data_IF_439176021168
#
_entry.id   IF_439176021168
#
_cell.length_a   1.000
_cell.length_b   1.000
_cell.length_c   1.000
_cell.angle_alpha   90.00
_cell.angle_beta   90.00
_cell.angle_gamma   90.00
#
_symmetry.space_group_name_H-M   'P 1'
#
loop_
_entity.id
_entity.type
_entity.pdbx_description
1 polymer ?
#
# COMPACT_ATOMS: atom_id res chain seq x y z
N UNK A 1 -36.07 -28.50 72.15
CA UNK A 1 -37.12 -27.49 72.01
C UNK A 1 -36.80 -26.29 71.42
N UNK A 2 -36.98 -25.85 70.49
CA UNK A 2 -36.96 -24.39 70.56
C UNK A 2 -35.80 -23.51 70.21
N UNK A 3 -36.28 -23.00 68.68
CA UNK A 3 -35.83 -21.85 67.80
C UNK A 3 -35.31 -20.08 68.61
N UNK A 4 -34.91 -19.91 68.40
CA UNK A 4 -34.68 -18.48 68.01
C UNK A 4 -33.32 -17.97 67.06
N UNK A 5 -33.94 -17.99 65.64
CA UNK A 5 -33.65 -16.18 65.08
C UNK A 5 -33.20 -15.04 66.06
N UNK A 6 -32.18 -14.67 64.97
CA UNK A 6 -31.93 -13.13 65.22
C UNK A 6 -30.68 -12.50 64.11
N UNK A 7 -30.69 -11.85 63.03
CA UNK A 7 -30.29 -11.60 62.03
C UNK A 7 -30.17 -10.23 62.46
N UNK A 8 -28.56 -9.71 62.31
CA UNK A 8 -28.21 -8.28 61.91
C UNK A 8 -27.00 -7.93 60.82
N UNK A 9 -27.05 -7.71 60.07
CA UNK A 9 -26.30 -6.71 59.19
C UNK A 9 -24.62 -6.71 59.34
N UNK A 10 -24.13 -7.41 58.48
CA UNK A 10 -23.33 -6.53 56.78
C UNK A 10 -22.88 -5.40 56.97
N UNK A 11 -21.58 -5.72 56.84
CA UNK A 11 -20.39 -4.81 55.88
C UNK A 11 -19.24 -5.60 55.55
N UNK A 12 -19.11 -5.37 54.64
CA UNK A 12 -18.06 -5.63 52.87
C UNK A 12 -16.34 -5.80 53.81
N UNK A 13 -15.48 -6.70 53.51
CA UNK A 13 -15.19 -6.48 52.08
C UNK A 13 -15.07 -7.81 51.82
N UNK A 14 -15.99 -8.15 50.77
CA UNK A 14 -15.12 -8.88 49.78
C UNK A 14 -13.86 -8.77 49.10
N UNK A 15 -12.71 -9.42 48.89
CA UNK A 15 -12.03 -9.90 47.82
C UNK A 15 -11.66 -8.90 46.60
N UNK A 16 -10.55 -8.18 46.84
CA UNK A 16 -9.84 -8.24 45.97
C UNK A 16 -9.68 -9.24 44.11
N UNK A 17 -10.62 -9.25 43.52
CA UNK A 17 -10.27 -9.54 42.02
C UNK A 17 -10.90 -8.66 41.07
N UNK A 18 -10.05 -7.74 40.30
CA UNK A 18 -10.39 -6.91 39.43
C UNK A 18 -11.30 -7.71 38.15
N UNK A 19 -12.77 -7.73 37.97
CA UNK A 19 -13.37 -8.34 37.21
C UNK A 19 -13.12 -7.95 36.09
N UNK A 20 -12.99 -9.13 35.30
CA UNK A 20 -12.48 -9.44 33.41
C UNK A 20 -13.35 -8.21 32.69
N UNK A 21 -13.87 -7.59 33.31
CA UNK A 21 -14.71 -6.58 32.61
C UNK A 21 -14.08 -4.75 32.32
N UNK A 22 -13.09 -4.80 32.65
CA UNK A 22 -12.29 -3.52 32.52
C UNK A 22 -10.72 -3.42 31.61
N UNK A 23 -10.89 -5.09 31.62
CA UNK A 23 -9.57 -4.97 30.25
C UNK A 23 -10.42 -4.77 28.88
N UNK A 24 -11.44 -4.88 28.24
CA UNK A 24 -11.83 -3.67 27.18
C UNK A 24 -12.33 -2.49 26.74
N UNK A 25 -11.68 -1.62 27.59
CA UNK A 25 -11.35 -0.48 27.59
C UNK A 25 -10.14 0.67 27.43
N UNK A 26 -9.57 -0.29 27.07
CA UNK A 26 -7.56 0.29 26.61
C UNK A 26 -7.48 -0.09 25.29
N UNK A 27 -7.66 -0.30 24.81
CA UNK A 27 -7.54 -1.15 22.78
C UNK A 27 -8.22 0.07 22.31
N UNK A 28 -8.63 1.24 22.79
CA UNK A 28 -9.36 2.17 21.57
C UNK A 28 -8.76 3.43 21.96
N UNK A 29 -7.26 3.72 21.58
CA UNK A 29 -6.51 4.97 21.16
C UNK A 29 -5.10 4.79 20.36
N UNK A 30 -4.94 4.90 18.81
CA UNK A 30 -3.70 4.53 18.50
C UNK A 30 -3.49 3.66 17.78
N UNK A 31 -3.60 3.53 16.47
CA UNK A 31 -3.75 4.40 15.64
C UNK A 31 -4.79 4.12 14.44
N UNK A 32 -5.78 4.39 13.96
CA UNK A 32 -6.31 4.80 12.75
C UNK A 32 -5.59 5.45 12.12
N UNK A 33 -5.05 4.84 11.43
CA UNK A 33 -4.67 5.84 10.64
C UNK A 33 -5.17 6.32 9.47
N UNK A 34 -5.58 7.39 8.83
CA UNK A 34 -5.95 8.07 8.20
C UNK A 34 -6.15 7.62 6.80
N UNK A 35 -7.59 6.94 6.64
CA UNK A 35 -7.79 7.13 5.16
C UNK A 35 -6.49 6.43 3.93
N UNK A 36 -6.97 5.40 3.74
CA UNK A 36 -6.06 4.62 2.71
C UNK A 36 -7.07 5.02 1.70
N UNK A 37 -6.51 5.42 0.05
CA UNK A 37 -7.66 5.27 -0.92
C UNK A 37 -7.20 4.21 -1.70
N UNK A 38 -7.88 2.91 -1.95
CA UNK A 38 -7.30 2.33 -2.61
C UNK A 38 -8.15 1.98 -4.07
N UNK A 39 -7.09 1.65 -4.74
CA UNK A 39 -7.31 1.67 -6.71
C UNK A 39 -6.84 -0.07 -6.62
N UNK A 40 -8.09 -0.56 -7.63
CA UNK A 40 -7.57 -1.67 -8.13
C UNK A 40 -8.07 -2.00 -9.57
N UNK A 41 -7.14 -2.74 -10.18
CA UNK A 41 -7.57 -2.50 -12.07
C UNK A 41 -9.15 -2.39 -12.39
N UNK A 42 -9.16 -1.46 -13.16
CA UNK A 42 -10.52 -1.53 -13.88
C UNK A 42 -10.99 -2.55 -14.87
N UNK A 43 -9.81 -2.85 -15.15
CA UNK A 43 -9.62 -4.98 -16.10
C UNK A 43 -9.16 -5.39 -15.55
N UNK A 44 -9.40 -6.99 -15.32
CA UNK A 44 -8.69 -8.08 -15.03
C UNK A 44 -7.70 -8.42 -15.88
N UNK A 45 -7.85 -8.37 -17.28
CA UNK A 45 -7.02 -8.59 -18.51
C UNK A 45 -5.79 -7.51 -18.40
N UNK A 46 -5.52 -6.37 -17.43
CA UNK A 46 -4.43 -5.50 -17.92
C UNK A 46 -3.68 -6.43 -16.82
N UNK A 47 -3.90 -6.88 -16.22
CA UNK A 47 -3.31 -7.88 -15.25
C UNK A 47 -2.16 -8.54 -15.83
N UNK A 48 -2.44 -8.92 -17.37
CA UNK A 48 -1.52 -9.52 -18.08
C UNK A 48 -0.27 -9.21 -18.79
N UNK A 49 -0.48 -7.69 -18.56
CA UNK A 49 0.39 -6.84 -18.51
C UNK A 49 1.72 -6.66 -17.74
N UNK A 50 1.90 -7.61 -16.35
CA UNK A 50 2.36 -7.26 -15.27
C UNK A 50 3.04 -9.28 -15.16
N UNK A 51 4.10 -9.09 -14.13
CA UNK A 51 4.85 -10.33 -14.08
C UNK A 51 5.15 -10.40 -12.62
N UNK A 52 5.51 -10.90 -12.16
CA UNK A 52 6.96 -11.11 -10.64
C UNK A 52 7.61 -11.87 -11.11
N UNK A 53 8.84 -11.15 -10.93
CA UNK A 53 10.39 -11.83 -11.48
C UNK A 53 10.86 -11.84 -10.01
N UNK A 54 11.48 -13.26 -9.62
CA UNK A 54 11.70 -13.79 -8.55
C UNK A 54 13.25 -13.62 -9.13
N UNK A 55 14.31 -12.73 -8.00
CA UNK A 55 15.87 -12.64 -8.54
C UNK A 55 16.47 -13.75 -7.70
N UNK A 56 16.86 -14.81 -7.81
CA UNK A 56 17.74 -15.72 -7.15
C UNK A 56 18.87 -15.43 -7.84
N UNK A 57 20.34 -15.26 -6.76
CA UNK A 57 21.26 -14.91 -7.13
C UNK A 57 22.31 -16.23 -8.22
N UNK A 58 21.37 -17.46 -7.57
CA UNK A 58 22.04 -18.82 -7.74
C UNK A 58 21.71 -18.85 -8.88
N UNK A 59 20.37 -18.41 -9.40
CA UNK A 59 19.66 -18.75 -11.00
C UNK A 59 20.25 -17.76 -12.50
N UNK A 60 20.57 -18.69 -13.36
CA UNK A 60 21.05 -17.68 -14.88
C UNK A 60 19.79 -16.98 -15.10
N UNK A 61 18.68 -17.15 -14.99
CA UNK A 61 17.29 -16.85 -15.57
C UNK A 61 16.55 -16.62 -14.23
N UNK A 62 16.11 -15.57 -13.89
CA UNK A 62 14.90 -15.13 -12.96
C UNK A 62 13.12 -15.73 -13.38
N UNK A 63 13.34 -16.25 -12.54
CA UNK A 63 11.63 -17.26 -13.00
C UNK A 63 10.68 -15.80 -12.84
N UNK A 64 9.44 -16.09 -13.52
CA UNK A 64 8.71 -15.35 -13.72
C UNK A 64 6.85 -15.85 -13.11
N UNK A 65 6.21 -15.25 -12.87
CA UNK A 65 4.99 -15.62 -12.47
C UNK A 65 4.03 -14.75 -12.75
N UNK A 66 2.84 -15.41 -13.35
CA UNK A 66 1.30 -14.12 -13.65
C UNK A 66 0.88 -13.68 -11.82
N UNK A 67 0.54 -12.60 -12.63
CA UNK A 67 -0.42 -12.10 -10.95
C UNK A 67 -1.52 -12.29 -11.55
N UNK A 68 -2.70 -12.33 -10.40
CA UNK A 68 -3.99 -12.37 -10.50
C UNK A 68 -4.44 -11.64 -10.02
N UNK A 69 -3.91 -10.58 -9.36
CA UNK A 69 -4.79 -9.32 -8.48
C UNK A 69 -3.55 -8.35 -8.22
N UNK A 70 -3.97 -7.20 -7.84
CA UNK A 70 -3.64 -5.87 -7.81
C UNK A 70 -3.81 -4.92 -7.19
N UNK A 71 -3.30 -4.09 -6.05
CA UNK A 71 -4.13 -3.09 -5.45
C UNK A 71 -2.84 -2.21 -4.36
N UNK A 72 -3.51 -0.80 -5.02
CA UNK A 72 -2.45 0.19 -4.86
C UNK A 72 -3.44 1.03 -3.55
N UNK A 73 -3.06 1.27 -2.58
CA UNK A 73 -3.27 1.85 -1.09
C UNK A 73 -2.81 3.45 -1.36
N UNK A 74 -2.90 4.66 -1.22
CA UNK A 74 -2.37 5.87 -0.86
C UNK A 74 -2.77 6.17 0.47
N UNK A 75 -1.83 6.36 1.40
CA UNK A 75 -2.04 7.28 2.39
C UNK A 75 -1.32 8.64 2.81
N UNK A 76 -1.99 9.02 3.81
CA UNK A 76 -1.29 10.70 3.80
C UNK A 76 0.11 10.46 4.39
N UNK A 77 0.86 11.23 3.93
CA UNK A 77 2.44 11.87 3.97
C UNK A 77 2.66 12.74 4.95
N UNK A 78 3.39 14.05 4.37
CA UNK A 78 3.48 15.24 4.62
C UNK A 78 2.20 16.34 4.04
N UNK A 79 1.41 15.88 3.93
CA UNK A 79 0.30 16.60 3.07
C UNK A 79 -0.79 15.42 3.17
N UNK A 80 -2.39 16.21 3.69
CA UNK A 80 -3.46 15.21 3.29
C UNK A 80 -3.67 14.84 1.95
N UNK A 81 -3.92 13.34 1.75
CA UNK A 81 -4.26 12.64 0.50
C UNK A 81 -4.91 13.89 -0.40
N UNK A 82 -6.15 13.87 0.28
CA UNK A 82 -7.06 14.67 -1.26
C UNK A 82 -6.15 16.12 -1.64
N UNK A 83 -5.27 16.91 -1.07
CA UNK A 83 -4.46 17.65 -1.36
C UNK A 83 -3.22 17.16 -1.97
N UNK A 84 -3.30 16.40 -1.86
CA UNK A 84 -1.95 15.83 -3.01
C UNK A 84 -2.51 15.36 -4.30
N UNK A 85 -3.29 14.95 -4.34
CA UNK A 85 -4.43 14.28 -5.37
C UNK A 85 -5.18 15.47 -6.08
N UNK A 86 -5.14 16.81 -5.24
CA UNK A 86 -5.57 18.02 -6.03
C UNK A 86 -4.64 19.07 -6.84
N UNK A 87 -3.05 18.35 -6.42
CA UNK A 87 -2.31 19.36 -6.62
C UNK A 87 -2.29 18.98 -8.34
N UNK A 88 -2.64 19.63 -9.14
CA UNK A 88 -2.42 19.26 -10.66
C UNK A 88 -1.27 20.22 -11.38
N UNK A 89 -1.06 20.11 -12.18
CA UNK A 89 0.41 20.68 -12.75
C UNK A 89 -0.03 21.99 -12.71
N UNK A 90 1.15 22.33 -12.10
CA UNK A 90 0.94 24.14 -11.97
C UNK A 90 1.29 24.65 -9.94
N UNK A 91 0.78 23.86 -9.91
CA UNK A 91 1.04 23.91 -8.24
C UNK A 91 2.35 24.02 -7.65
N UNK A 92 2.53 24.65 -6.78
CA UNK A 92 4.20 24.82 -5.84
C UNK A 92 4.28 23.63 -5.37
N UNK A 93 3.30 23.16 -5.16
CA UNK A 93 3.38 21.43 -4.37
C UNK A 93 4.22 20.54 -5.31
N UNK A 94 3.71 20.65 -6.92
CA UNK A 94 4.89 19.98 -7.93
C UNK A 94 5.82 19.38 -7.57
N UNK A 95 6.79 20.32 -7.30
CA UNK A 95 8.00 19.97 -6.86
C UNK A 95 8.44 18.97 -5.71
N UNK A 96 7.81 18.92 -4.67
CA UNK A 96 7.62 18.55 -3.33
C UNK A 96 8.05 16.97 -3.78
N UNK A 97 9.10 16.81 -2.74
CA UNK A 97 8.82 14.80 -2.69
C UNK A 97 8.49 15.07 -1.39
N UNK A 98 8.05 13.64 -0.87
CA UNK A 98 7.64 12.92 -0.04
C UNK A 98 6.02 13.74 0.59
N UNK A 99 5.27 13.48 -0.46
CA UNK A 99 3.90 14.28 0.36
C UNK A 99 3.07 13.33 0.50
N UNK A 100 3.27 12.10 -0.36
CA UNK A 100 2.42 10.94 0.07
C UNK A 100 2.99 9.41 0.02
N UNK A 101 2.36 8.57 0.44
CA UNK A 101 2.62 7.02 0.74
C UNK A 101 1.88 6.25 -0.57
N UNK A 102 2.71 5.26 -1.46
CA UNK A 102 2.15 4.26 -1.62
C UNK A 102 2.42 3.28 -1.66
N UNK A 103 1.47 2.31 -1.66
CA UNK A 103 1.93 0.82 -1.24
C UNK A 103 1.35 -0.30 -2.14
N UNK A 104 1.64 -1.50 -3.03
CA UNK A 104 1.32 -1.83 -3.72
C UNK A 104 1.08 -3.21 -3.20
N UNK A 105 -0.21 -3.86 -3.19
CA UNK A 105 0.00 -5.26 -2.85
C UNK A 105 -0.31 -6.03 -4.14
N UNK A 106 -0.04 -7.39 -4.36
CA UNK A 106 0.33 -8.21 -5.96
C UNK A 106 -0.11 -9.07 -5.21
N UNK A 107 -0.99 -10.68 -5.84
CA UNK A 107 -1.11 -11.67 -5.74
C UNK A 107 -0.89 -12.31 -7.05
N UNK A 108 -0.13 -13.61 -7.10
CA UNK A 108 0.54 -14.41 -7.83
C UNK A 108 1.46 -15.67 -7.16
N UNK A 109 0.61 -16.61 -8.10
CA UNK A 109 1.18 -17.50 -7.76
C UNK A 109 0.76 -18.84 -6.90
N UNK A 110 -0.50 -18.03 -6.32
CA UNK A 110 -1.27 -18.69 -4.80
C UNK A 110 -0.53 -17.43 -3.70
N UNK A 111 -0.20 -16.64 -3.72
CA UNK A 111 0.96 -15.87 -2.29
C UNK A 111 0.43 -13.82 -2.64
N UNK A 112 0.49 -13.90 -1.81
CA UNK A 112 -0.25 -12.36 -1.53
C UNK A 112 1.82 -11.78 -1.17
N UNK A 113 2.01 -10.95 -2.08
CA UNK A 113 2.85 -10.01 -1.57
C UNK A 113 2.70 -8.74 -1.30
N UNK A 114 3.40 -7.80 -0.73
CA UNK A 114 3.22 -6.53 -0.16
C UNK A 114 4.37 -5.81 -0.07
N UNK A 115 4.78 -5.03 -0.89
CA UNK A 115 5.29 -4.22 -1.02
C UNK A 115 5.48 -3.39 -0.15
N UNK A 116 7.21 -2.66 0.11
CA UNK A 116 7.40 -1.50 1.00
C UNK A 116 6.78 -0.28 0.42
N UNK A 117 6.10 0.34 1.61
CA UNK A 117 5.74 1.75 1.36
C UNK A 117 6.86 2.11 0.56
N UNK A 118 6.08 3.33 -0.75
CA UNK A 118 6.67 4.27 -1.22
C UNK A 118 6.78 5.87 -0.92
N UNK A 119 7.26 6.59 -1.00
CA UNK A 119 7.45 7.81 -1.30
C UNK A 119 6.95 8.43 -2.45
N UNK A 120 6.22 8.92 -2.47
CA UNK A 120 5.09 9.93 -3.62
C UNK A 120 5.84 11.12 -3.54
N UNK A 121 6.43 11.77 -4.98
CA UNK A 121 6.40 13.53 -5.11
C UNK A 121 4.84 14.16 -5.56
N UNK A 122 4.79 15.57 -5.73
CA UNK A 122 3.24 15.40 -6.46
C UNK A 122 3.37 15.42 -7.74
N UNK A 123 2.23 15.88 -8.34
CA UNK A 123 1.99 15.42 -10.25
C UNK A 123 2.22 16.13 -11.03
N UNK A 124 4.01 16.44 -11.39
CA UNK A 124 4.16 17.33 -12.53
C UNK A 124 3.61 16.26 -13.64
N UNK A 125 3.31 17.49 -14.85
CA UNK A 125 2.83 17.50 -15.88
C UNK A 125 1.84 15.69 -15.67
N UNK A 126 0.96 15.66 -14.58
CA UNK A 126 0.17 14.71 -13.81
C UNK A 126 0.47 13.61 -13.70
N UNK A 127 2.10 13.08 -13.66
CA UNK A 127 3.17 12.10 -12.97
C UNK A 127 3.42 12.62 -11.87
N UNK A 128 3.13 11.58 -11.00
CA UNK A 128 4.02 11.43 -9.59
C UNK A 128 4.79 9.89 -9.43
N UNK A 129 6.04 10.43 -9.42
CA UNK A 129 7.00 9.12 -8.93
C UNK A 129 7.38 8.58 -7.65
N UNK A 130 6.84 7.63 -7.70
CA UNK A 130 7.08 7.13 -5.73
C UNK A 130 8.41 6.22 -5.87
N UNK A 131 9.51 6.32 -4.53
CA UNK A 131 10.90 5.78 -4.68
C UNK A 131 10.25 4.71 -3.48
N UNK A 132 10.70 3.40 -3.42
CA UNK A 132 11.00 2.85 -2.48
C UNK A 132 12.14 2.75 -1.70
N UNK A 133 12.22 3.11 -0.40
CA UNK A 133 13.43 3.61 0.29
C UNK A 133 14.51 2.33 0.47
N UNK A 134 14.56 1.55 0.40
CA UNK A 134 15.22 0.26 0.91
C UNK A 134 15.61 -0.57 -0.29
N UNK A 135 15.16 -1.02 -1.05
CA UNK A 135 15.61 -2.17 -1.92
C UNK A 135 15.79 -1.80 -3.79
N UNK A 136 15.67 -0.72 -3.69
CA UNK A 136 15.73 0.23 -5.35
C UNK A 136 14.20 -0.14 -6.11
N UNK A 137 13.41 0.91 -6.85
CA UNK A 137 12.73 0.67 -7.16
C UNK A 137 11.59 2.00 -7.63
N UNK A 138 10.96 1.87 -8.69
CA UNK A 138 10.24 3.24 -9.06
C UNK A 138 9.15 2.86 -9.58
N UNK A 139 7.97 3.45 -9.25
CA UNK A 139 6.42 3.54 -10.33
C UNK A 139 6.12 5.06 -10.24
N UNK A 140 5.28 4.64 -11.43
CA UNK A 140 4.21 5.83 -11.79
C UNK A 140 3.15 5.92 -11.51
N UNK A 141 2.63 7.29 -11.11
CA UNK A 141 1.42 7.05 -10.67
C UNK A 141 1.32 8.52 -11.25
N UNK A 142 0.10 8.07 -12.47
CA UNK A 142 -0.61 9.27 -13.49
C UNK A 142 -2.09 9.42 -13.36
N UNK A 143 -2.23 10.74 -12.93
CA UNK A 143 -4.27 10.92 -13.06
C UNK A 143 -4.41 10.83 -14.39
N UNK A 144 -5.85 10.04 -14.11
CA UNK A 144 -6.51 10.45 -15.42
C UNK A 144 -7.43 11.51 -15.41
N UNK A 145 -7.00 12.89 -16.41
CA UNK A 145 -7.84 14.44 -17.14
C UNK A 145 -9.33 13.66 -16.96
N UNK A 146 -10.12 14.66 -16.56
CA UNK A 146 -11.22 14.01 -16.42
C UNK A 146 -12.27 12.59 -16.00
N UNK A 147 -11.37 12.09 -15.00
CA UNK A 147 -11.87 10.73 -14.29
C UNK A 147 -11.47 10.61 -12.74
N UNK A 148 -12.49 11.36 -12.34
CA UNK A 148 -12.14 11.14 -10.78
C UNK A 148 -12.62 9.98 -9.97
N UNK A 149 -11.78 9.55 -9.04
CA UNK A 149 -10.95 8.48 -8.90
C UNK A 149 -10.50 7.33 -9.81
N UNK A 150 -9.90 7.73 -11.19
CA UNK A 150 -9.09 6.75 -11.82
C UNK A 150 -7.87 7.28 -11.79
N UNK A 151 -6.84 6.25 -11.85
CA UNK A 151 -5.62 6.67 -11.94
C UNK A 151 -4.82 5.66 -12.76
N UNK A 152 -3.55 5.52 -13.04
CA UNK A 152 -2.92 4.59 -13.70
C UNK A 152 -1.80 4.56 -13.00
N UNK A 153 -1.46 3.03 -12.86
CA UNK A 153 -0.27 2.92 -12.18
C UNK A 153 1.07 2.68 -13.33
N UNK A 154 2.20 2.96 -13.45
CA UNK A 154 3.04 2.69 -14.45
C UNK A 154 4.26 2.20 -13.46
N UNK A 155 4.66 0.99 -14.39
CA UNK A 155 6.09 -0.09 -14.03
C UNK A 155 6.60 -0.17 -15.13
N UNK A 156 7.84 -0.13 -14.61
CA UNK A 156 9.23 -0.15 -15.69
C UNK A 156 9.75 1.19 -16.37
N UNK A 157 10.11 1.72 -17.39
CA UNK A 157 10.32 2.61 -17.84
C UNK A 157 9.41 3.85 -17.48
N UNK A 158 9.93 4.85 -16.76
CA UNK A 158 8.78 6.57 -16.26
C UNK A 158 9.19 7.25 -17.75
N UNK A 159 8.52 8.16 -17.84
CA UNK A 159 8.27 9.30 -18.75
C UNK A 159 9.19 10.19 -18.05
N UNK A 160 10.10 10.78 -18.93
CA UNK A 160 10.93 12.06 -18.42
C UNK A 160 12.18 11.63 -17.68
N UNK A 161 12.16 10.30 -17.13
CA UNK A 161 13.48 10.11 -16.10
C UNK A 161 13.96 8.86 -17.27
N UNK A 162 15.10 9.50 -17.56
CA UNK A 162 16.19 8.72 -18.12
C UNK A 162 17.00 7.61 -17.33
N UNK A 163 17.48 7.76 -16.27
CA UNK A 163 17.98 7.60 -15.21
C UNK A 163 17.28 6.69 -14.08
N UNK A 164 16.42 5.42 -14.84
CA UNK A 164 16.27 4.44 -13.86
C UNK A 164 16.99 3.13 -14.77
N UNK A 165 18.17 3.03 -13.86
CA UNK A 165 19.95 2.33 -13.97
C UNK A 165 18.61 0.94 -14.23
N UNK A 166 19.24 0.52 -15.30
CA UNK A 166 19.40 -0.77 -15.45
C UNK A 166 18.06 -2.55 -15.44
N UNK A 167 17.23 -1.92 -14.23
CA UNK A 167 16.14 -3.08 -14.52
C UNK A 167 15.10 -2.18 -14.01
N UNK A 168 13.92 -2.52 -15.38
CA UNK A 168 12.39 -2.36 -15.00
C UNK A 168 11.75 -2.62 -13.91
N UNK A 169 10.71 -2.22 -13.16
CA UNK A 169 10.02 -2.45 -12.28
C UNK A 169 10.36 -1.86 -10.72
N UNK A 170 9.91 -2.21 -9.93
CA UNK A 170 10.17 -2.00 -8.31
C UNK A 170 9.91 -3.43 -7.18
N UNK A 171 10.12 -3.30 -5.97
CA UNK A 171 10.47 -4.37 -5.48
C UNK A 171 8.96 -4.60 -4.64
N UNK A 172 8.59 -6.52 -4.01
CA UNK A 172 6.97 -6.19 -3.77
C UNK A 172 7.54 -7.11 -2.16
N UNK A 173 8.40 -7.47 -2.24
CA UNK A 173 9.01 -7.85 -0.58
C UNK A 173 9.15 -6.76 -0.27
N UNK A 174 9.29 -6.18 1.05
CA UNK A 174 9.87 -5.44 2.13
C UNK A 174 10.94 -5.80 2.44
N UNK A 175 11.48 -3.91 2.65
CA UNK A 175 12.70 -4.04 3.24
C UNK A 175 13.53 -5.46 3.92
N UNK A 176 12.59 -6.37 4.83
CA UNK A 176 13.43 -7.32 5.56
C UNK A 176 14.54 -8.31 4.23
N UNK A 177 15.73 -8.33 4.95
CA UNK A 177 16.73 -9.07 4.42
C UNK A 177 16.71 -10.89 4.41
N UNK A 178 15.61 -11.24 4.63
CA UNK A 178 15.50 -12.77 5.27
C UNK A 178 15.68 -13.97 4.10
N UNK A 179 14.36 -13.16 3.27
CA UNK A 179 14.48 -14.04 1.69
C UNK A 179 15.39 -14.26 1.06
N UNK A 180 15.99 -15.25 0.59
CA UNK A 180 17.37 -15.36 -0.21
C UNK A 180 16.80 -15.12 -1.39
N UNK A 181 15.96 -14.93 -1.73
CA UNK A 181 15.48 -13.99 -3.36
C UNK A 181 14.46 -12.79 -3.02
N UNK A 182 14.65 -11.83 -4.13
CA UNK A 182 14.36 -10.76 -4.49
C UNK A 182 13.49 -10.56 -5.06
N UNK A 183 12.03 -10.50 -4.75
CA UNK A 183 10.63 -10.47 -5.94
C UNK A 183 10.79 -8.75 -6.61
N UNK A 184 10.69 -8.80 -7.59
CA UNK A 184 10.35 -7.09 -8.39
C UNK A 184 8.64 -7.73 -9.37
N UNK A 185 8.15 -6.55 -8.94
CA UNK A 185 6.81 -6.50 -9.96
C UNK A 185 7.43 -5.50 -11.28
N UNK A 186 7.35 -5.98 -12.53
CA UNK A 186 7.69 -5.90 -14.01
C UNK A 186 7.28 -6.04 -14.65
N UNK A 187 6.84 -5.15 -16.17
CA UNK A 187 6.42 -6.00 -16.82
C UNK A 187 6.81 -6.93 -17.37
N UNK A 188 5.59 -7.21 -18.57
CA UNK A 188 5.89 -8.56 -19.22
C UNK A 188 6.87 -8.16 -20.32
N UNK A 189 7.53 -9.66 -20.24
CA UNK A 189 8.79 -10.02 -21.01
C UNK A 189 8.65 -9.11 -22.05
N UNK A 190 9.50 -8.62 -22.83
CA UNK A 190 9.71 -7.83 -23.98
C UNK A 190 8.88 -6.35 -23.58
N UNK A 191 8.44 -5.75 -22.79
CA UNK A 191 7.45 -4.78 -22.68
C UNK A 191 8.84 -3.73 -22.05
N UNK A 192 9.28 -2.15 -21.85
CA UNK A 192 9.72 -1.41 -21.49
C UNK A 192 8.83 -1.07 -20.58
N UNK A 193 7.81 -0.79 -20.54
CA UNK A 193 7.08 -0.27 -19.46
C UNK A 193 5.40 -1.14 -19.53
N UNK A 194 4.63 -1.08 -18.60
CA UNK A 194 3.03 -1.58 -18.42
C UNK A 194 2.00 -0.62 -17.47
N UNK A 195 1.83 -0.16 -18.50
CA UNK A 195 0.25 0.94 -17.75
C UNK A 195 -1.03 0.04 -17.39
N UNK A 196 -1.45 0.40 -16.10
CA UNK A 196 -2.91 -0.54 -15.54
C UNK A 196 -3.23 0.73 -15.12
N UNK A 197 -4.82 0.69 -15.48
CA UNK A 197 -5.70 1.93 -15.12
C UNK A 197 -6.90 1.25 -13.97
N UNK A 198 -6.60 1.84 -13.08
CA UNK A 198 -6.99 1.85 -11.63
C UNK A 198 -8.11 2.46 -11.19
N UNK A 199 -8.73 2.20 -11.05
CA UNK A 199 -10.24 2.90 -10.04
C UNK A 199 -10.43 2.53 -8.90
N UNK A 200 -11.14 3.41 -7.84
CA UNK A 200 -11.35 3.25 -6.47
C UNK A 200 -13.05 3.51 -6.35
N UNK A 201 -13.82 3.07 -5.53
CA UNK A 201 -14.79 3.07 -4.86
C UNK A 201 -15.32 4.31 -4.67
N UNK A 202 -13.99 5.20 -3.77
CA UNK A 202 -14.47 6.31 -2.89
C UNK A 202 -14.84 7.69 -4.40
N UNK A 203 -15.34 7.08 -5.48
CA UNK A 203 -15.07 8.31 -6.03
C UNK A 203 -16.64 8.10 -7.11
N UNK A 204 -17.48 7.59 -6.74
CA UNK A 204 -19.04 7.35 -7.51
C UNK A 204 -19.77 8.58 -7.11
N UNK A 205 -19.41 9.32 -6.36
CA UNK A 205 -20.20 10.79 -5.73
C UNK A 205 -19.83 11.77 -7.03
#
# INVERSE_FOLDING_TARGET
MMLCLGALLAVLLALDRPSARERSRGLAATAAAKVAVEFVPSRRSELERLEIEILDPRETRAPRRAISDLVVELSPGRIDLDQALAGGSGSGIAAERHLFRARVLVVGGGRLYRGAPAWCGGFERDLSTCAVDCEGGRFGLKMRSGARGSMIVIVGELPGNKDTGDRPGFAINGCSFETASEQRLVPKHGAVAAEIVLTSELAAD
#
